data_IF_711824530555
#
_entry.id   IF_711824530555
#
_cell.length_a   1.000
_cell.length_b   1.000
_cell.length_c   1.000
_cell.angle_alpha   90.00
_cell.angle_beta   90.00
_cell.angle_gamma   90.00
#
_symmetry.space_group_name_H-M   'P 1'
#
loop_
_entity.id
_entity.type
_entity.pdbx_description
1 polymer ?
#
# COMPACT_ATOMS: atom_id res chain seq x y z
N UNK A 1 -16.56 -18.97 -15.27
CA UNK A 1 -15.86 -18.60 -15.67
C UNK A 1 -15.15 -17.40 -16.76
N UNK A 2 -14.87 -16.70 -16.61
CA UNK A 2 -13.87 -15.54 -17.08
C UNK A 2 -13.02 -15.06 -16.69
N UNK A 3 -11.92 -15.75 -17.62
CA UNK A 3 -10.74 -15.41 -17.75
C UNK A 3 -10.46 -13.48 -17.85
N UNK A 4 -11.25 -12.78 -18.12
CA UNK A 4 -11.20 -11.31 -18.23
C UNK A 4 -10.39 -11.09 -16.82
N UNK A 5 -9.37 -10.28 -17.24
CA UNK A 5 -8.69 -9.37 -16.12
C UNK A 5 -9.53 -8.23 -15.59
N UNK A 6 -9.74 -8.18 -13.98
CA UNK A 6 -10.12 -6.92 -13.52
C UNK A 6 -9.36 -5.83 -14.14
N UNK A 7 -9.88 -4.70 -14.90
CA UNK A 7 -9.14 -3.49 -15.40
C UNK A 7 -9.82 -2.12 -14.84
N UNK A 8 -9.04 -1.09 -14.44
CA UNK A 8 -9.68 0.19 -13.14
C UNK A 8 -9.19 -0.22 -11.82
N UNK A 9 -8.36 0.38 -11.25
CA UNK A 9 -8.09 0.72 -10.31
C UNK A 9 -8.99 0.81 -8.95
N UNK A 10 -8.84 -0.52 -8.06
CA UNK A 10 -9.73 -1.05 -7.11
C UNK A 10 -9.10 -0.60 -5.62
N UNK A 11 -7.72 -0.88 -5.43
CA UNK A 11 -7.44 -0.58 -4.40
C UNK A 11 -5.71 0.02 -4.38
N UNK A 12 -5.72 1.60 -3.96
CA UNK A 12 -4.56 2.36 -4.04
C UNK A 12 -4.07 2.05 -2.69
N UNK A 13 -3.03 1.44 -2.78
CA UNK A 13 -1.80 1.48 -1.27
C UNK A 13 -0.61 2.55 -1.45
N UNK A 14 -0.88 3.83 -0.32
CA UNK A 14 0.26 4.48 -0.62
C UNK A 14 1.29 4.05 0.78
N UNK A 15 2.42 4.18 -0.09
CA UNK A 15 3.61 4.31 1.22
C UNK A 15 4.32 5.28 0.84
N UNK A 16 4.69 5.25 1.97
CA UNK A 16 5.77 6.91 2.33
C UNK A 16 7.10 6.64 1.76
N UNK A 17 7.80 5.50 1.59
CA UNK A 17 8.82 5.34 0.99
C UNK A 17 8.90 4.42 0.03
N UNK A 18 10.04 4.73 -1.47
CA UNK A 18 9.88 3.38 -2.46
C UNK A 18 10.35 1.73 -1.90
N UNK A 19 11.18 2.33 -1.14
CA UNK A 19 11.66 1.04 -0.57
C UNK A 19 10.58 -0.04 0.35
N UNK A 20 9.84 0.34 1.02
CA UNK A 20 8.81 -0.22 1.43
C UNK A 20 7.41 -0.85 0.06
N UNK A 21 7.18 -0.07 -0.67
CA UNK A 21 6.80 -0.50 -2.06
C UNK A 21 7.24 -2.13 -2.69
N UNK A 22 8.59 -1.94 -2.53
CA UNK A 22 9.33 -3.03 -2.81
C UNK A 22 9.28 -4.35 -2.14
N UNK A 23 9.44 -4.02 -1.15
CA UNK A 23 9.01 -4.91 0.26
C UNK A 23 7.86 -5.83 0.07
N UNK A 24 6.55 -5.01 -0.52
CA UNK A 24 5.54 -5.87 -0.67
C UNK A 24 5.21 -6.70 -1.65
N UNK A 25 6.20 -6.47 -2.82
CA UNK A 25 6.26 -7.20 -4.19
C UNK A 25 5.81 -8.87 -3.78
N UNK A 26 6.58 -9.94 -2.73
CA UNK A 26 6.04 -11.16 -2.50
C UNK A 26 5.35 -11.28 -1.67
N UNK A 27 4.58 -10.44 -1.27
CA UNK A 27 2.61 -10.22 -0.18
C UNK A 27 2.01 -10.69 -1.66
N UNK A 28 2.29 -9.49 -2.42
CA UNK A 28 1.36 -9.35 -3.42
C UNK A 28 1.10 -10.28 -4.59
N UNK A 29 2.33 -10.92 -4.18
CA UNK A 29 2.18 -12.07 -5.51
C UNK A 29 1.88 -13.29 -5.21
N UNK A 30 1.88 -13.57 -3.75
CA UNK A 30 1.61 -14.82 -2.87
C UNK A 30 -0.28 -14.36 -2.79
N UNK A 31 -0.34 -13.36 -2.76
CA UNK A 31 -2.01 -12.91 -2.45
C UNK A 31 -2.87 -12.85 -4.00
N UNK A 32 -2.51 -12.79 -4.46
CA UNK A 32 -2.93 -12.44 -6.19
C UNK A 32 -2.47 -13.96 -7.05
N UNK A 33 -2.03 -14.62 -6.68
CA UNK A 33 -1.02 -16.14 -7.86
C UNK A 33 -2.65 -16.65 -7.66
N UNK A 34 -3.67 -16.90 -6.49
CA UNK A 34 -4.45 -17.93 -6.61
C UNK A 34 -5.77 -17.55 -7.55
N UNK A 35 -5.69 -16.35 -8.12
CA UNK A 35 -6.70 -15.89 -9.24
C UNK A 35 -6.43 -15.57 -10.32
N UNK A 36 -5.32 -16.16 -10.46
CA UNK A 36 -4.54 -16.12 -11.52
C UNK A 36 -4.12 -14.89 -12.46
N UNK A 37 -4.65 -14.94 -14.05
CA UNK A 37 -3.96 -12.91 -14.62
C UNK A 37 -5.38 -12.66 -14.06
N UNK A 38 -6.55 -12.52 -13.46
CA UNK A 38 -7.75 -12.08 -12.78
C UNK A 38 -7.65 -10.81 -12.41
N UNK A 39 -7.03 -10.95 -10.99
CA UNK A 39 -6.10 -9.76 -10.30
C UNK A 39 -4.87 -9.88 -10.25
N UNK A 40 -4.54 -8.57 -10.50
CA UNK A 40 -3.23 -8.13 -10.95
C UNK A 40 -2.66 -6.89 -10.43
N UNK A 41 -1.43 -6.53 -9.51
CA UNK A 41 -0.76 -5.20 -9.35
C UNK A 41 0.23 -4.74 -9.86
N UNK A 42 0.43 -3.64 -9.85
CA UNK A 42 1.13 -2.54 -10.38
C UNK A 42 1.83 -1.77 -8.69
N UNK A 43 3.33 -1.98 -9.01
CA UNK A 43 4.06 -1.21 -8.31
C UNK A 43 4.58 0.01 -8.76
N UNK A 44 3.59 1.03 -8.55
CA UNK A 44 4.03 2.27 -9.64
C UNK A 44 4.66 3.11 -8.95
N UNK A 45 6.25 3.59 -9.19
CA UNK A 45 6.95 4.47 -8.44
C UNK A 45 7.86 4.74 -9.75
N UNK A 46 9.12 5.63 -9.11
CA UNK A 46 10.02 5.87 -10.29
C UNK A 46 10.85 4.94 -10.99
N UNK A 47 11.04 3.68 -10.57
CA UNK A 47 11.67 3.06 -11.07
C UNK A 47 10.80 1.80 -12.05
N UNK A 48 8.97 2.14 -12.54
CA UNK A 48 8.74 1.26 -12.88
C UNK A 48 9.08 1.46 -14.43
N UNK A 49 9.39 0.81 -15.40
CA UNK A 49 10.09 0.72 -16.34
C UNK A 49 8.38 1.43 -17.38
N UNK A 50 9.22 2.18 -18.45
CA UNK A 50 7.98 2.88 -19.42
C UNK A 50 7.71 1.97 -20.65
N UNK A 51 8.43 1.40 -21.21
CA UNK A 51 7.77 0.57 -21.92
C UNK A 51 7.47 -1.07 -21.82
N UNK A 52 6.68 -1.73 -22.26
CA UNK A 52 6.47 -3.26 -22.30
C UNK A 52 7.95 -4.04 -22.65
N UNK A 53 8.57 -3.89 -23.67
CA UNK A 53 9.01 -4.12 -24.73
C UNK A 53 10.07 -4.72 -23.72
N UNK A 54 10.51 -3.48 -22.66
CA UNK A 54 11.93 -3.74 -22.03
C UNK A 54 11.40 -4.69 -21.00
N UNK A 55 10.37 -5.37 -20.27
CA UNK A 55 9.96 -6.15 -19.70
C UNK A 55 9.40 -7.57 -19.79
N UNK A 56 9.36 -7.43 -21.49
CA UNK A 56 8.66 -8.55 -21.63
C UNK A 56 9.28 -10.32 -21.03
N UNK A 57 10.43 -10.11 -20.76
CA UNK A 57 11.05 -11.93 -20.81
C UNK A 57 10.44 -11.76 -19.07
N UNK A 58 10.37 -10.69 -18.26
CA UNK A 58 9.92 -10.44 -16.95
C UNK A 58 8.75 -10.56 -16.27
N UNK A 59 7.95 -9.97 -17.12
CA UNK A 59 6.91 -9.75 -17.50
C UNK A 59 6.08 -11.34 -17.36
N UNK A 60 6.71 -12.59 -18.38
CA UNK A 60 6.11 -14.00 -18.49
C UNK A 60 6.42 -14.59 -17.05
N UNK A 61 7.64 -13.97 -16.35
CA UNK A 61 7.89 -14.99 -14.96
C UNK A 61 6.98 -14.37 -14.18
N UNK A 62 6.10 -13.03 -14.05
CA UNK A 62 5.05 -12.39 -13.22
C UNK A 62 3.94 -11.74 -14.09
N UNK A 63 3.05 -13.12 -14.50
CA UNK A 63 1.70 -13.14 -14.61
C UNK A 63 0.47 -11.97 -13.92
N UNK A 64 0.75 -11.81 -12.83
CA UNK A 64 0.10 -10.74 -12.02
C UNK A 64 0.31 -9.57 -11.67
N UNK A 65 1.92 -9.45 -11.41
CA UNK A 65 2.39 -7.57 -11.62
C UNK A 65 2.10 -7.06 -13.58
N UNK A 66 2.19 -5.97 -12.89
CA UNK A 66 1.90 -5.16 -14.18
C UNK A 66 3.63 -4.54 -13.95
N UNK A 67 4.31 -4.69 -14.72
CA UNK A 67 5.69 -4.54 -14.40
C UNK A 67 6.33 -3.17 -15.55
N UNK A 68 5.34 -2.37 -16.76
CA UNK A 68 5.45 -1.30 -17.56
C UNK A 68 4.13 -0.35 -17.35
N UNK A 69 4.87 0.87 -17.42
CA UNK A 69 3.80 2.04 -17.98
C UNK A 69 2.75 1.69 -19.05
N UNK A 70 3.68 1.62 -19.72
CA UNK A 70 2.53 1.20 -21.27
C UNK A 70 1.60 0.14 -20.66
N UNK A 71 1.49 -0.65 -20.49
CA UNK A 71 0.70 -1.78 -19.57
C UNK A 71 -0.21 -1.57 -18.70
N UNK A 72 0.13 -0.26 -17.95
CA UNK A 72 -0.73 0.18 -16.53
C UNK A 72 -1.83 0.98 -17.41
N UNK A 73 -1.62 2.05 -18.50
CA UNK A 73 -2.14 2.86 -19.06
C UNK A 73 -3.11 1.97 -19.96
N UNK A 74 -2.67 0.80 -20.89
CA UNK A 74 -3.69 0.50 -21.29
C UNK A 74 -4.74 -0.63 -20.59
N UNK A 75 -4.74 -0.71 -19.62
CA UNK A 75 -5.10 -2.00 -18.68
C UNK A 75 -4.90 -1.97 -17.08
N UNK A 76 -5.45 -0.69 -16.66
CA UNK A 76 -5.08 -0.46 -15.14
C UNK A 76 -5.55 -1.62 -14.27
N UNK A 77 -4.17 -1.75 -13.74
CA UNK A 77 -4.59 -2.78 -12.73
C UNK A 77 -5.10 -2.77 -11.55
N UNK A 78 -6.08 -3.16 -10.99
CA UNK A 78 -7.13 -3.73 -9.74
C UNK A 78 -6.22 -2.90 -8.33
N UNK A 79 -5.18 -3.21 -7.90
CA UNK A 79 -4.29 -2.85 -7.30
C UNK A 79 -3.76 -2.16 -7.44
N UNK A 80 -3.06 -1.05 -7.80
CA UNK A 80 -1.78 -0.15 -7.47
C UNK A 80 -1.43 0.60 -6.26
N UNK A 81 -0.27 0.00 -6.12
CA UNK A 81 0.72 0.61 -5.10
C UNK A 81 1.84 1.66 -5.52
N UNK A 82 1.74 2.59 -4.75
CA UNK A 82 2.57 4.26 -5.03
C UNK A 82 2.67 4.58 -3.77
N UNK A 83 3.61 5.94 -3.64
CA UNK A 83 4.00 7.07 -3.34
C UNK A 83 2.80 8.04 -3.41
N UNK A 84 3.25 9.09 -2.85
CA UNK A 84 2.14 10.51 -2.75
C UNK A 84 2.96 10.81 -3.89
N UNK A 85 4.16 11.05 -3.71
CA UNK A 85 4.82 12.05 -5.19
C UNK A 85 4.43 11.56 -6.53
N UNK A 86 4.54 10.03 -6.71
CA UNK A 86 4.09 9.70 -7.79
C UNK A 86 2.60 9.63 -7.97
N UNK A 87 2.14 9.55 -7.42
CA UNK A 87 0.62 9.75 -7.28
C UNK A 87 0.12 11.18 -8.01
N UNK A 88 0.94 12.39 -7.15
CA UNK A 88 1.05 13.96 -8.17
C UNK A 88 1.24 13.50 -9.41
N UNK A 89 2.37 13.35 -9.70
CA UNK A 89 2.62 13.23 -10.91
C UNK A 89 1.59 12.20 -11.84
N UNK A 90 1.49 11.46 -11.66
CA UNK A 90 -0.06 10.67 -11.97
C UNK A 90 -1.31 11.50 -12.61
N UNK A 91 -1.66 12.26 -11.93
CA UNK A 91 -2.44 12.95 -11.72
C UNK A 91 -2.58 14.30 -12.55
N UNK A 92 -1.22 14.51 -12.73
CA UNK A 92 -0.68 15.73 -13.79
C UNK A 92 -0.65 15.74 -15.07
N UNK A 93 0.17 14.30 -15.47
CA UNK A 93 0.77 13.77 -16.11
C UNK A 93 -0.36 13.50 -17.30
N UNK A 94 -0.54 14.11 -18.51
CA UNK A 94 -1.76 13.88 -19.31
C UNK A 94 -1.21 12.16 -20.21
N UNK A 95 -0.22 11.76 -20.37
CA UNK A 95 0.28 10.70 -20.32
C UNK A 95 -0.52 9.04 -20.00
N UNK A 96 -0.34 9.61 -18.44
CA UNK A 96 -1.41 8.72 -17.42
C UNK A 96 -2.28 9.08 -17.11
N UNK A 97 -3.13 9.90 -17.57
CA UNK A 97 -5.08 9.95 -17.85
C UNK A 97 -5.40 8.71 -18.03
N UNK A 98 -5.16 7.62 -18.94
CA UNK A 98 -5.54 6.93 -19.39
C UNK A 98 -6.45 5.80 -18.11
N UNK A 99 -5.23 5.89 -16.75
CA UNK A 99 -5.15 4.93 -15.88
C UNK A 99 -6.20 5.38 -15.05
N UNK A 100 -6.34 7.16 -14.50
CA UNK A 100 -7.69 7.72 -13.90
C UNK A 100 -8.96 7.47 -14.64
N UNK A 101 -8.84 8.25 -15.99
CA UNK A 101 -9.99 7.71 -16.81
C UNK A 101 -10.91 6.53 -17.06
N UNK A 102 -10.36 5.36 -17.15
CA UNK A 102 -10.61 3.81 -17.29
C UNK A 102 -11.84 3.55 -15.77
N UNK A 103 -10.45 4.03 -14.92
CA UNK A 103 -11.09 3.40 -12.96
C UNK A 103 -12.31 4.61 -12.86
N UNK A 104 -12.10 5.86 -13.56
CA UNK A 104 -13.27 6.64 -13.35
C UNK A 104 -14.61 6.25 -13.92
N UNK A 105 -14.52 5.57 -15.24
CA UNK A 105 -15.33 5.03 -15.87
C UNK A 105 -16.41 4.31 -15.71
N UNK A 106 -15.52 3.57 -14.68
CA UNK A 106 -15.98 2.28 -13.84
C UNK A 106 -16.64 2.47 -12.05
N UNK A 107 -16.55 3.50 -12.21
CA UNK A 107 -16.16 4.37 -10.58
C UNK A 107 -15.61 3.08 -9.33
N UNK A 108 -14.23 2.49 -9.92
CA UNK A 108 -14.33 1.43 -9.77
C UNK A 108 -13.14 1.71 -8.04
N UNK A 109 -12.93 2.46 -8.14
CA UNK A 109 -12.08 2.81 -6.53
C UNK A 109 -12.99 2.53 -5.61
N UNK A 110 -12.60 1.63 -4.64
CA UNK A 110 -13.15 0.79 -3.14
C UNK A 110 -12.48 0.86 -2.10
N UNK A 111 -11.16 1.03 -1.93
CA UNK A 111 -10.19 0.84 -1.03
C UNK A 111 -8.81 2.35 -1.14
N UNK A 112 -8.35 2.82 -0.28
CA UNK A 112 -7.56 3.45 -0.24
C UNK A 112 -6.89 3.05 1.36
N UNK A 113 -5.20 2.64 0.90
CA UNK A 113 -4.53 2.13 2.31
C UNK A 113 -3.35 3.19 2.57
N UNK A 114 -3.15 3.18 3.45
CA UNK A 114 -2.20 4.16 4.13
C UNK A 114 -0.97 3.25 5.10
N UNK A 115 -0.45 3.31 4.34
CA UNK A 115 0.64 2.36 4.94
C UNK A 115 1.73 3.32 6.17
N UNK A 116 2.06 3.15 6.93
CA UNK A 116 2.88 3.80 8.09
C UNK A 116 2.12 5.27 8.54
N UNK A 117 1.10 5.34 8.58
CA UNK A 117 0.32 6.37 8.94
C UNK A 117 0.61 7.65 10.01
N UNK A 118 1.40 6.89 10.80
CA UNK A 118 2.09 7.86 11.70
C UNK A 118 3.51 8.90 11.13
N UNK A 119 3.30 8.61 9.81
CA UNK A 119 4.64 9.46 9.34
C UNK A 119 4.19 10.63 8.82
N UNK A 120 3.06 10.79 8.25
CA UNK A 120 2.21 12.39 8.37
C UNK A 120 1.69 13.09 9.48
N UNK A 121 2.79 13.65 9.61
CA UNK A 121 2.39 14.36 10.91
C UNK A 121 2.26 15.92 10.49
N UNK A 122 1.89 17.00 11.23
CA UNK A 122 1.21 18.32 10.77
C UNK A 122 1.24 18.92 9.47
N UNK A 123 1.92 19.61 8.91
CA UNK A 123 1.53 19.63 7.14
C UNK A 123 1.87 18.88 6.05
N UNK A 124 2.64 17.72 6.48
CA UNK A 124 2.25 16.21 5.42
C UNK A 124 0.97 15.88 6.10
N UNK A 125 0.54 16.00 6.94
CA UNK A 125 -1.32 15.11 7.23
C UNK A 125 -1.80 15.93 6.00
N UNK A 126 -2.04 17.10 6.21
CA UNK A 126 -2.67 18.33 5.78
C UNK A 126 -2.44 18.17 4.24
N UNK A 127 -0.95 18.09 3.43
CA UNK A 127 -0.94 18.08 2.44
C UNK A 127 -1.83 16.49 2.02
N UNK A 128 -1.27 15.52 2.37
CA UNK A 128 -2.03 14.29 2.24
C UNK A 128 -3.73 14.53 2.14
N UNK A 129 -4.26 15.09 3.06
CA UNK A 129 -5.42 15.17 3.00
C UNK A 129 -6.37 15.61 1.62
N UNK A 130 -6.08 16.49 1.26
CA UNK A 130 -5.82 17.54 0.20
C UNK A 130 -5.51 16.33 -1.24
N UNK A 131 -4.54 15.97 -0.90
CA UNK A 131 -4.37 15.06 -2.13
C UNK A 131 -4.87 14.27 -2.46
N UNK A 132 -5.62 13.21 -1.34
CA UNK A 132 -6.83 12.50 -1.19
C UNK A 132 -7.57 12.89 -1.52
N UNK A 133 -8.36 13.81 -1.26
CA UNK A 133 -9.71 14.52 -1.65
C UNK A 133 -9.30 14.62 -3.12
N UNK A 134 -8.70 15.02 -4.21
CA UNK A 134 -8.52 15.50 -5.88
C UNK A 134 -8.24 13.91 -6.04
N UNK A 135 -7.99 13.43 -5.32
CA UNK A 135 -7.66 11.35 -6.07
C UNK A 135 -8.99 11.16 -5.76
N UNK A 136 -9.92 11.08 -4.86
CA UNK A 136 -11.53 10.68 -5.21
C UNK A 136 -11.95 11.48 -5.93
N UNK A 137 -11.88 12.75 -5.96
CA UNK A 137 -12.92 13.45 -7.73
C UNK A 137 -11.92 12.92 -8.96
N UNK A 138 -10.82 12.90 -9.03
CA UNK A 138 -9.85 11.69 -10.39
C UNK A 138 -10.89 11.27 -10.25
N UNK A 139 -10.96 10.03 -9.73
CA UNK A 139 -11.48 8.80 -9.54
C UNK A 139 -13.29 8.94 -9.63
N UNK A 140 -13.77 9.97 -9.77
CA UNK A 140 -15.19 10.01 -10.02
C UNK A 140 -15.94 9.28 -8.60
N UNK A 141 -14.92 9.17 -7.09
CA UNK A 141 -15.64 8.36 -6.11
C UNK A 141 -15.83 9.55 -4.64
N UNK A 142 -17.14 9.13 -4.15
CA UNK A 142 -16.56 9.97 -2.59
C UNK A 142 -16.69 9.41 -1.86
N UNK A 143 -16.01 9.96 -0.55
CA UNK A 143 -15.52 9.02 1.02
C UNK A 143 -16.16 8.00 0.95
N UNK A 144 -17.77 7.86 0.87
CA UNK A 144 -18.50 7.10 1.29
C UNK A 144 -18.53 5.99 0.24
N UNK A 145 -17.91 6.21 -1.01
CA UNK A 145 -17.97 4.94 -1.85
C UNK A 145 -16.74 4.22 -1.50
N UNK A 146 -15.77 5.04 -0.59
CA UNK A 146 -14.02 3.98 -0.48
C UNK A 146 -14.30 4.09 1.22
N UNK A 147 -13.50 2.63 1.39
CA UNK A 147 -13.07 2.30 2.92
C UNK A 147 -11.59 2.76 2.64
N UNK A 148 -11.66 3.68 3.96
CA UNK A 148 -10.06 3.62 4.38
C UNK A 148 -9.64 3.01 5.77
N UNK A 149 -8.07 2.45 5.05
CA UNK A 149 -7.27 1.95 6.12
C UNK A 149 -6.18 2.43 6.63
N UNK A 150 -5.58 2.75 7.73
CA UNK A 150 -4.56 3.21 8.17
C UNK A 150 -3.59 2.33 8.51
N UNK A 151 -2.59 1.76 8.51
CA UNK A 151 -1.87 0.68 9.46
C UNK A 151 -0.43 2.20 10.31
N UNK A 152 -0.50 1.42 11.35
CA UNK A 152 0.37 2.43 12.03
C UNK A 152 1.29 1.60 13.23
N UNK A 153 2.53 1.75 13.21
CA UNK A 153 3.05 0.77 14.32
C UNK A 153 3.22 1.40 15.76
N UNK A 154 3.78 2.77 16.06
CA UNK A 154 4.02 3.59 17.25
C UNK A 154 2.43 4.57 17.94
N UNK A 155 1.60 4.24 17.86
CA UNK A 155 0.63 5.28 18.65
C UNK A 155 0.29 4.10 19.70
N UNK A 156 0.92 4.07 20.97
CA UNK A 156 0.54 3.58 22.27
C UNK A 156 0.00 4.69 23.09
N UNK A 157 -0.68 4.17 24.07
CA UNK A 157 -1.09 5.50 25.11
C UNK A 157 -3.01 5.22 25.55
N UNK A 158 -3.41 5.72 26.13
CA UNK A 158 -4.74 5.64 26.82
C UNK A 158 -5.51 6.72 25.73
N UNK A 159 -4.76 7.76 24.81
CA UNK A 159 -5.12 8.73 23.92
C UNK A 159 -5.01 8.10 22.36
N UNK A 160 -4.26 6.96 22.57
CA UNK A 160 -4.29 6.68 21.25
C UNK A 160 -5.36 6.58 19.87
N UNK A 161 -6.50 5.93 20.28
CA UNK A 161 -7.42 5.68 20.00
C UNK A 161 -7.92 6.54 19.09
N UNK A 162 -8.41 7.64 20.19
CA UNK A 162 -9.32 9.26 19.60
C UNK A 162 -8.43 9.95 18.68
N UNK A 163 -6.78 9.77 18.86
CA UNK A 163 -6.36 10.45 18.00
C UNK A 163 -6.13 9.85 16.75
N UNK A 164 -6.39 8.47 16.66
CA UNK A 164 -6.19 7.72 15.48
C UNK A 164 -7.72 8.25 14.61
N UNK A 165 -8.54 8.24 15.28
CA UNK A 165 -9.89 8.13 15.13
C UNK A 165 -10.12 9.59 14.48
N UNK A 166 -9.48 10.46 14.81
CA UNK A 166 -9.41 12.05 14.81
C UNK A 166 -8.55 12.35 13.29
N UNK A 167 -7.61 11.81 13.39
CA UNK A 167 -6.25 11.64 12.53
C UNK A 167 -7.10 11.16 10.69
N UNK A 168 -7.61 9.82 11.43
CA UNK A 168 -8.29 9.19 9.70
C UNK A 168 -9.74 9.83 9.83
N UNK A 169 -10.29 10.82 10.20
CA UNK A 169 -11.55 11.56 9.92
C UNK A 169 -10.96 13.00 9.46
N UNK A 170 -10.21 13.39 9.75
CA UNK A 170 -9.47 14.77 9.06
C UNK A 170 -8.86 14.38 7.71
N UNK A 171 -8.62 13.15 7.47
CA UNK A 171 -7.67 12.47 5.82
C UNK A 171 -8.63 11.97 5.27
N UNK A 172 -9.71 11.63 5.81
CA UNK A 172 -11.02 10.91 4.56
C UNK A 172 -11.86 11.44 4.57
N UNK A 173 -12.33 12.59 5.48
CA UNK A 173 -13.72 13.28 5.62
C UNK A 173 -14.62 12.36 6.43
N UNK A 174 -14.58 11.22 6.56
CA UNK A 174 -15.46 10.60 7.22
C UNK A 174 -15.49 10.44 8.67
N UNK A 175 -16.83 10.61 9.25
CA UNK A 175 -16.71 10.72 10.74
C UNK A 175 -16.17 10.01 11.83
N UNK A 176 -16.07 10.33 12.76
CA UNK A 176 -15.17 9.35 13.95
C UNK A 176 -15.75 8.45 13.90
N UNK A 177 -16.77 8.73 14.40
CA UNK A 177 -18.20 7.44 14.66
C UNK A 177 -18.29 5.87 13.71
N UNK A 178 -17.55 6.24 12.59
CA UNK A 178 -17.74 5.77 11.38
C UNK A 178 -16.50 4.79 11.46
N UNK A 179 -15.15 5.42 12.20
CA UNK A 179 -13.97 4.54 12.36
C UNK A 179 -13.82 3.31 13.35
N UNK A 180 -13.08 2.28 13.14
CA UNK A 180 -13.24 1.66 14.21
C UNK A 180 -11.37 1.59 14.39
N UNK A 181 -10.99 1.08 15.15
CA UNK A 181 -9.67 0.95 15.51
C UNK A 181 -9.11 -0.39 16.13
N UNK A 182 -8.69 -1.07 15.82
CA UNK A 182 -7.99 -2.54 15.80
C UNK A 182 -6.44 -2.74 15.97
N UNK A 183 -6.40 -2.66 17.63
CA UNK A 183 -5.23 -3.21 18.13
C UNK A 183 -5.23 -4.64 18.33
N UNK A 184 -3.74 -4.86 18.13
CA UNK A 184 -3.14 -6.30 18.73
C UNK A 184 -2.07 -5.95 20.23
N UNK A 185 -2.92 -7.37 20.84
CA UNK A 185 -1.85 -7.77 21.99
C UNK A 185 -0.48 -8.20 21.60
N UNK A 186 0.21 -8.13 21.65
CA UNK A 186 1.75 -8.94 21.85
C UNK A 186 2.39 -9.87 22.72
N UNK A 187 1.28 -10.90 21.92
CA UNK A 187 1.74 -12.72 22.77
C UNK A 187 3.38 -13.08 22.83
N UNK A 188 3.81 -12.62 24.03
CA UNK A 188 5.29 -13.02 24.18
C UNK A 188 5.11 -14.58 24.55
N UNK A 189 6.05 -15.60 23.66
CA UNK A 189 5.49 -16.71 23.88
C UNK A 189 6.80 -17.47 25.24
N UNK A 190 5.57 -18.16 25.82
CA UNK A 190 6.71 -18.54 27.26
C UNK A 190 7.92 -19.53 26.83
N UNK A 191 9.05 -19.09 27.03
CA UNK A 191 9.54 -19.80 26.59
C UNK A 191 10.24 -20.80 27.80
N UNK A 192 10.08 -21.84 27.61
CA UNK A 192 10.42 -23.09 28.65
C UNK A 192 12.02 -22.75 29.09
N UNK A 193 11.90 -22.48 30.46
CA UNK A 193 13.18 -22.36 31.06
C UNK A 193 13.82 -23.46 30.01
N UNK A 194 14.83 -23.17 29.63
CA UNK A 194 16.32 -23.90 28.79
C UNK A 194 16.63 -24.82 29.91
N UNK A 195 16.36 -26.29 29.56
CA UNK A 195 17.06 -27.33 31.00
C UNK A 195 19.01 -26.88 30.65
N UNK A 196 19.39 -26.10 31.80
CA UNK A 196 20.45 -26.25 31.75
C UNK A 196 21.84 -26.05 30.56
N UNK A 197 21.39 -25.13 29.61
CA UNK A 197 22.85 -25.00 29.11
C UNK A 197 23.81 -23.86 29.53
N UNK A 198 24.31 -24.50 30.02
CA UNK A 198 25.92 -23.80 30.77
C UNK A 198 26.41 -23.19 29.73
N UNK A 199 26.33 -22.00 28.75
CA UNK A 199 27.33 -21.89 27.64
C UNK A 199 28.35 -21.13 28.63
N UNK A 200 29.27 -22.11 28.82
CA UNK A 200 30.79 -21.50 28.89
C UNK A 200 30.85 -20.10 28.53
N UNK A 201 31.56 -19.12 29.93
CA UNK A 201 31.66 -17.76 29.80
C UNK A 201 32.56 -16.99 28.71
N UNK A 202 33.37 -17.75 28.53
CA UNK A 202 34.87 -18.23 27.45
C UNK A 202 33.98 -18.45 25.87
N UNK A 203 32.93 -18.76 25.55
CA UNK A 203 32.68 -18.64 24.54
C UNK A 203 31.25 -17.03 23.96
N UNK A 204 31.46 -16.76 25.49
CA UNK A 204 30.84 -15.69 24.98
C UNK A 204 31.23 -14.46 24.70
N UNK A 205 32.61 -14.31 25.15
CA UNK A 205 33.38 -13.20 24.68
C UNK A 205 34.53 -13.40 23.39
N UNK A 206 34.22 -14.12 22.83
CA UNK A 206 34.57 -14.57 20.96
C UNK A 206 33.09 -14.06 20.02
N UNK A 207 32.36 -13.52 20.58
CA UNK A 207 31.32 -12.85 19.93
C UNK A 207 31.93 -11.48 19.02
N UNK A 208 32.12 -10.92 17.90
CA UNK A 208 32.79 -9.82 17.67
C UNK A 208 31.75 -8.97 17.79
N UNK A 209 32.25 -7.70 18.27
CA UNK A 209 30.89 -6.65 18.55
C UNK A 209 30.35 -6.49 17.22
N UNK A 210 29.47 -6.38 16.49
CA UNK A 210 28.34 -6.21 15.29
C UNK A 210 28.25 -4.87 15.55
N UNK A 211 29.21 -4.01 15.01
CA UNK A 211 29.39 -2.42 14.68
C UNK A 211 27.87 -2.48 13.47
#
# INVERSE_FOLDING_TARGET
NGNNPLVGVRALFLYPLNALINSQRERLDAWTRGFGTGIRYCLYNGNTENLHASVKSEQAKRPNEVLSREKMREEPAPILVTNGTMLEYMMVRQVDAPIIQQSKAQKSLRWIVLDEAHTYVGSQAAELALQLRRVMTAFGVTPDDVRFVATSATIAGSDAEKQLKKFLSELSGIPQERIDVLDGSRVIPELEPSKNVSVPLDEIEQIPDLD
#
